data_IF_804992849214
#
_entry.id   IF_804992849214
#
_cell.length_a   1.000
_cell.length_b   1.000
_cell.length_c   1.000
_cell.angle_alpha   90.00
_cell.angle_beta   90.00
_cell.angle_gamma   90.00
#
_symmetry.space_group_name_H-M   'P 1'
#
loop_
_entity.id
_entity.type
_entity.pdbx_description
1 polymer ?
#
# COMPACT_ATOMS: atom_id res chain seq x y z
N UNK A 1 -9.99 11.48 -11.00
CA UNK A 1 -8.50 11.61 -10.65
C UNK A 1 -7.35 12.94 -11.51
N UNK A 2 -6.77 13.30 -10.32
CA UNK A 2 -5.72 14.30 -10.94
C UNK A 2 -4.59 13.60 -11.09
N UNK A 3 -3.50 14.06 -11.78
CA UNK A 3 -1.99 13.74 -12.86
C UNK A 3 -1.00 13.34 -11.72
N UNK A 4 -1.18 14.24 -10.47
CA UNK A 4 -0.55 13.87 -8.90
C UNK A 4 -0.70 12.68 -8.80
N UNK A 5 -2.34 12.52 -8.71
CA UNK A 5 -2.80 11.27 -7.69
C UNK A 5 -2.04 9.88 -8.44
N UNK A 6 -2.79 10.19 -9.78
CA UNK A 6 -2.08 9.02 -10.95
C UNK A 6 -0.34 8.77 -10.97
N UNK A 7 0.28 9.84 -11.32
CA UNK A 7 1.72 9.82 -10.99
C UNK A 7 2.19 9.08 -9.55
N UNK A 8 1.44 9.29 -8.60
CA UNK A 8 2.12 8.83 -7.12
C UNK A 8 1.67 7.48 -6.93
N UNK A 9 0.44 6.34 -7.60
CA UNK A 9 -0.04 4.93 -8.02
C UNK A 9 0.98 4.87 -8.80
N UNK A 10 1.45 5.57 -10.02
CA UNK A 10 2.34 4.38 -10.86
C UNK A 10 4.24 4.61 -10.64
N UNK A 11 4.31 5.40 -9.50
CA UNK A 11 5.62 5.57 -9.09
C UNK A 11 5.59 4.46 -7.71
N UNK A 12 4.57 4.04 -7.58
CA UNK A 12 4.54 2.85 -6.47
C UNK A 12 4.01 1.58 -6.85
N UNK A 13 3.43 1.51 -8.03
CA UNK A 13 3.25 0.32 -8.59
C UNK A 13 5.09 -0.09 -9.30
N UNK A 14 5.80 1.03 -9.89
CA UNK A 14 7.48 0.75 -9.96
C UNK A 14 8.25 0.55 -8.94
N UNK A 15 8.09 1.14 -8.05
CA UNK A 15 8.71 0.34 -6.59
C UNK A 15 8.23 -0.52 -6.74
N UNK A 16 7.04 -1.41 -6.09
CA UNK A 16 6.58 -2.55 -5.83
C UNK A 16 7.50 -3.41 -6.88
N UNK A 17 6.91 -3.27 -8.00
CA UNK A 17 7.50 -4.02 -9.32
C UNK A 17 8.93 -4.42 -9.42
N UNK A 18 9.98 -3.27 -8.71
CA UNK A 18 11.29 -3.15 -9.12
C UNK A 18 11.94 -4.01 -7.42
N UNK A 19 11.06 -4.19 -6.34
CA UNK A 19 11.28 -5.06 -5.22
C UNK A 19 10.85 -6.37 -5.57
N UNK A 20 9.41 -7.03 -6.06
CA UNK A 20 8.38 -7.88 -6.20
C UNK A 20 8.49 -8.36 -7.96
N UNK A 21 9.23 -8.51 -8.62
CA UNK A 21 8.99 -8.17 -10.02
C UNK A 21 7.97 -9.58 -10.03
N UNK A 22 7.81 -10.75 -9.49
CA UNK A 22 7.00 -11.48 -9.85
C UNK A 22 5.60 -11.83 -9.26
N UNK A 23 4.99 -10.87 -8.70
CA UNK A 23 4.05 -10.25 -8.37
C UNK A 23 2.66 -10.05 -9.79
N UNK A 24 1.56 -10.52 -9.66
CA UNK A 24 0.71 -9.97 -10.97
C UNK A 24 0.59 -8.39 -10.91
N UNK A 25 0.58 -7.74 -12.26
CA UNK A 25 -0.17 -6.36 -12.29
C UNK A 25 -1.21 -6.17 -11.21
N UNK A 26 -2.08 -6.45 -11.04
CA UNK A 26 -3.35 -6.44 -10.74
C UNK A 26 -3.07 -6.48 -9.50
N UNK A 27 -2.30 -7.40 -8.27
CA UNK A 27 -2.09 -7.26 -7.01
C UNK A 27 -0.97 -6.50 -6.82
N UNK A 28 -0.06 -6.17 -7.48
CA UNK A 28 0.66 -4.90 -7.72
C UNK A 28 0.01 -3.25 -7.11
N UNK A 29 -0.66 -3.26 -8.39
CA UNK A 29 -1.87 -2.20 -8.55
C UNK A 29 -2.39 -2.10 -6.98
N UNK A 30 -2.88 -3.45 -6.67
CA UNK A 30 -3.85 -2.95 -5.33
C UNK A 30 -2.52 -2.50 -4.01
N UNK A 31 -2.04 -3.06 -4.31
CA UNK A 31 -1.33 -2.36 -3.05
C UNK A 31 -0.63 -1.18 -3.04
N UNK A 32 -0.60 -0.47 -4.87
CA UNK A 32 -0.41 0.93 -4.74
C UNK A 32 -1.60 1.61 -4.35
N UNK A 33 -2.44 1.46 -4.55
CA UNK A 33 -3.94 1.57 -4.22
C UNK A 33 -4.14 1.58 -2.93
N UNK A 34 -4.03 0.35 -1.76
CA UNK A 34 -3.76 0.58 -0.75
C UNK A 34 -2.77 1.99 0.35
N UNK A 35 -1.75 2.00 -0.47
CA UNK A 35 -0.80 2.85 -0.32
C UNK A 35 -1.01 4.22 -0.69
N UNK A 36 -2.01 4.75 -1.60
CA UNK A 36 -2.63 5.73 -2.05
C UNK A 36 -3.96 6.11 -1.04
N UNK A 37 -4.59 5.17 -0.43
CA UNK A 37 -5.60 5.71 0.60
C UNK A 37 -4.92 6.10 1.73
N UNK A 38 -4.07 4.88 2.40
CA UNK A 38 -3.29 5.35 3.46
C UNK A 38 -2.50 6.60 3.83
N UNK A 39 -2.40 7.10 2.60
CA UNK A 39 -1.54 8.01 2.86
C UNK A 39 -1.99 9.72 1.64
N UNK A 40 -3.49 9.39 1.57
CA UNK A 40 -3.94 10.36 0.67
C UNK A 40 -2.82 11.35 0.25
N UNK A 41 -2.45 9.97 -1.22
CA UNK A 41 -1.57 9.86 -1.99
C UNK A 41 -0.41 10.92 -1.67
N UNK A 42 0.63 10.38 -0.74
CA UNK A 42 1.67 10.67 -0.54
C UNK A 42 1.40 11.98 0.15
N UNK A 43 0.79 12.87 0.86
CA UNK A 43 0.34 13.70 1.28
C UNK A 43 0.79 13.40 2.80
N UNK A 44 0.36 12.56 3.81
CA UNK A 44 -0.30 12.65 4.95
C UNK A 44 0.83 12.25 5.73
N UNK A 45 1.24 13.32 6.97
CA UNK A 45 2.72 13.70 7.72
C UNK A 45 3.58 12.17 8.10
N UNK A 46 2.64 10.99 8.09
CA UNK A 46 2.74 10.05 8.68
C UNK A 46 3.73 9.31 7.08
N UNK A 47 3.46 9.26 5.90
CA UNK A 47 3.87 9.07 5.14
C UNK A 47 5.31 10.02 4.95
N UNK A 48 5.17 11.32 4.96
CA UNK A 48 6.38 12.67 4.47
C UNK A 48 7.50 12.35 5.65
N UNK A 49 7.07 12.76 6.87
CA UNK A 49 7.85 12.06 7.96
C UNK A 49 8.06 10.76 8.02
N UNK A 50 7.83 9.96 8.46
CA UNK A 50 8.25 8.78 8.56
C UNK A 50 8.39 7.67 7.69
N UNK A 51 8.31 7.89 6.37
CA UNK A 51 8.25 6.99 4.72
C UNK A 51 7.07 6.13 5.34
N UNK A 52 6.03 6.02 5.94
CA UNK A 52 5.21 4.78 6.41
C UNK A 52 3.86 5.08 5.48
N UNK A 53 4.29 4.11 4.58
CA UNK A 53 3.57 4.45 2.81
C UNK A 53 2.12 3.49 2.74
N UNK A 54 2.07 2.94 4.29
CA UNK A 54 0.92 1.62 4.40
C UNK A 54 0.03 1.68 6.09
N UNK A 55 1.01 2.64 6.58
CA UNK A 55 -0.05 3.30 7.69
C UNK A 55 0.41 1.73 9.34
N UNK A 56 1.75 1.68 9.13
CA UNK A 56 2.08 0.49 10.34
C UNK A 56 2.32 0.61 11.44
N UNK A 57 1.78 0.44 12.41
CA UNK A 57 2.54 0.51 14.05
C UNK A 57 3.83 -0.13 14.00
N UNK A 58 3.58 -1.37 13.92
CA UNK A 58 4.83 -2.36 14.48
C UNK A 58 5.49 -2.34 13.50
N UNK A 59 6.75 -1.95 13.03
CA UNK A 59 7.35 -3.06 12.00
C UNK A 59 8.58 -3.96 12.17
N UNK A 60 7.85 -5.29 11.28
CA UNK A 60 8.76 -6.73 11.45
C UNK A 60 9.84 -6.25 11.50
N UNK A 61 10.45 -5.94 10.84
CA UNK A 61 12.02 -6.16 10.64
C UNK A 61 12.62 -5.02 11.38
N UNK A 62 12.26 -4.12 12.11
CA UNK A 62 12.75 -3.25 13.23
C UNK A 62 11.75 -2.40 14.32
N UNK A 63 11.66 -3.72 15.01
CA UNK A 63 10.81 -3.24 16.08
C UNK A 63 11.05 -1.74 16.85
N UNK A 64 12.26 -1.34 16.95
CA UNK A 64 13.23 0.07 17.62
C UNK A 64 12.84 0.97 16.71
N UNK A 65 12.35 1.09 15.90
CA UNK A 65 12.36 2.64 15.04
C UNK A 65 10.70 2.92 14.88
N UNK A 66 9.85 2.81 15.65
CA UNK A 66 8.71 2.97 16.04
C UNK A 66 8.51 4.28 16.85
N UNK A 67 8.07 5.23 16.46
CA UNK A 67 8.05 6.63 16.93
C UNK A 67 6.57 6.96 17.24
N UNK A 68 5.85 7.54 18.44
CA UNK A 68 4.86 8.58 18.89
C UNK A 68 4.69 9.45 17.97
N UNK A 69 3.57 9.65 17.26
CA UNK A 69 2.91 10.79 16.10
C UNK A 69 1.77 10.94 17.03
N UNK A 70 1.47 12.61 17.11
CA UNK A 70 0.47 13.15 17.34
C UNK A 70 0.46 13.40 18.92
N UNK A 71 -1.36 12.89 19.48
CA UNK A 71 -1.46 12.84 20.89
C UNK A 71 -1.99 11.11 21.11
N UNK A 72 -1.32 10.33 19.91
CA UNK A 72 -1.72 9.31 19.83
C UNK A 72 -1.40 8.13 21.01
N UNK A 73 -1.61 7.45 21.61
CA UNK A 73 -1.14 6.70 22.56
C UNK A 73 -0.30 5.29 22.03
N UNK A 74 -0.51 5.11 20.90
CA UNK A 74 0.45 4.32 19.72
C UNK A 74 1.89 4.46 19.07
N UNK A 75 2.61 4.25 18.86
CA UNK A 75 3.73 4.49 18.32
C UNK A 75 3.57 3.56 16.72
N UNK A 76 3.84 4.72 16.16
CA UNK A 76 4.02 4.62 14.36
C UNK A 76 5.59 4.24 13.90
N UNK A 77 5.58 2.72 12.85
CA UNK A 77 6.71 2.27 12.37
C UNK A 77 6.92 3.62 11.93
N UNK A 78 8.33 3.51 11.81
CA UNK A 78 9.50 4.77 11.34
C UNK A 78 10.12 3.84 10.46
N UNK A 79 10.17 4.90 8.97
CA UNK A 79 11.13 4.17 7.60
C UNK A 79 12.17 4.75 7.62
N UNK A 80 13.01 4.99 6.28
CA UNK A 80 14.31 5.48 6.39
C UNK A 80 13.51 5.45 4.68
N UNK A 81 13.00 4.89 3.99
CA UNK A 81 12.86 4.98 2.47
C UNK A 81 11.17 4.03 2.56
N UNK A 82 11.20 4.67 1.25
CA UNK A 82 9.70 4.03 -0.14
C UNK A 82 9.89 2.57 0.55
N UNK A 83 10.94 1.76 0.10
CA UNK A 83 11.90 0.96 -0.30
C UNK A 83 11.64 -0.34 1.11
N UNK A 84 12.03 0.61 2.10
CA UNK A 84 11.74 -0.02 3.79
C UNK A 84 10.81 -0.26 4.23
N UNK A 85 9.77 0.50 3.96
CA UNK A 85 7.83 0.47 3.70
C UNK A 85 7.11 -0.51 3.30
N UNK A 86 8.06 -0.59 2.26
CA UNK A 86 7.22 -1.78 0.91
C UNK A 86 7.93 -3.02 1.84
N UNK A 87 9.43 -3.26 1.84
CA UNK A 87 10.03 -4.49 2.35
C UNK A 87 8.82 -5.15 3.71
N UNK A 88 8.53 -4.24 4.36
CA UNK A 88 8.17 -4.65 5.41
C UNK A 88 6.32 -4.77 5.99
N UNK A 89 6.04 -3.78 4.82
CA UNK A 89 4.57 -4.23 4.17
C UNK A 89 4.34 -6.06 4.01
N UNK A 90 4.97 -6.12 3.37
CA UNK A 90 5.57 -7.55 2.57
C UNK A 90 5.85 -8.81 3.48
N UNK A 91 6.51 -8.03 4.63
CA UNK A 91 7.22 -8.92 5.72
C UNK A 91 5.73 -9.26 6.34
N UNK A 92 5.04 -8.17 7.06
CA UNK A 92 3.83 -8.17 7.64
C UNK A 92 2.60 -9.27 7.07
N UNK A 93 2.70 -8.81 5.36
CA UNK A 93 1.61 -10.07 4.75
C UNK A 93 1.86 -11.14 5.10
N UNK A 94 3.22 -11.49 4.83
CA UNK A 94 4.16 -12.86 4.66
C UNK A 94 4.17 -13.43 5.77
N UNK A 95 4.54 -12.89 7.29
CA UNK A 95 4.03 -13.79 8.53
C UNK A 95 3.09 -14.15 8.80
N UNK A 96 2.13 -13.42 8.27
CA UNK A 96 0.89 -13.89 8.60
C UNK A 96 -0.23 -14.92 7.61
N UNK A 97 0.76 -15.26 6.41
CA UNK A 97 0.74 -16.65 5.79
C UNK A 97 -0.57 -16.70 4.64
N UNK A 98 -0.09 -15.34 3.45
CA UNK A 98 -0.70 -15.80 2.30
C UNK A 98 0.40 -16.98 1.50
N UNK A 99 -0.56 -17.88 0.95
CA UNK A 99 0.00 -18.83 0.19
C UNK A 99 0.84 -18.22 -0.94
N UNK A 100 1.75 -18.81 -1.09
CA UNK A 100 2.21 -17.70 -2.84
C UNK A 100 0.89 -17.86 -3.72
N UNK A 101 0.08 -18.78 -3.86
CA UNK A 101 -1.35 -18.58 -4.63
C UNK A 101 -1.82 -17.08 -4.73
N UNK A 102 -2.05 -16.15 -2.94
CA UNK A 102 -2.71 -15.45 -2.67
C UNK A 102 -1.71 -13.97 -3.71
N UNK A 103 -0.43 -14.34 -3.58
CA UNK A 103 0.02 -12.90 -4.23
C UNK A 103 -0.05 -13.66 -5.77
N UNK A 104 -0.41 -14.29 -6.53
CA UNK A 104 -1.18 -14.22 -7.64
C UNK A 104 -2.16 -13.83 -8.06
N UNK A 105 -3.43 -13.74 -7.72
CA UNK A 105 -4.52 -14.12 -7.14
C UNK A 105 -5.55 -12.89 -6.80
N UNK A 106 -5.63 -11.89 -7.32
CA UNK A 106 -6.14 -10.37 -6.66
C UNK A 106 -7.56 -10.55 -5.56
N UNK A 107 -8.44 -11.64 -6.36
CA UNK A 107 -9.47 -12.24 -5.13
C UNK A 107 -9.36 -12.47 -4.09
N UNK A 108 -8.58 -13.39 -4.03
CA UNK A 108 -7.75 -13.84 -2.88
C UNK A 108 -6.69 -13.21 -1.95
N UNK A 109 -6.17 -12.09 -2.67
CA UNK A 109 -5.58 -11.28 -2.19
C UNK A 109 -6.33 -9.92 -1.46
N UNK A 110 -7.56 -9.80 -2.32
CA UNK A 110 -8.47 -8.95 -1.50
C UNK A 110 -9.01 -9.58 0.10
N UNK A 111 -9.59 -10.78 -0.40
CA UNK A 111 -9.86 -11.22 0.80
C UNK A 111 -9.29 -11.81 1.99
N UNK A 112 -7.99 -11.95 2.07
CA UNK A 112 -6.65 -11.69 2.83
C UNK A 112 -6.49 -10.59 3.59
N UNK A 113 -6.84 -9.57 2.87
CA UNK A 113 -6.44 -8.05 3.05
C UNK A 113 -8.23 -7.62 3.90
N UNK A 114 -9.28 -8.05 3.43
CA UNK A 114 -10.84 -7.82 4.15
C UNK A 114 -10.08 -8.25 5.67
N UNK A 115 -10.00 -9.52 5.53
CA UNK A 115 -10.34 -10.22 6.89
C UNK A 115 -8.70 -9.70 8.61
N UNK A 116 -7.94 -9.39 7.83
CA UNK A 116 -6.27 -8.71 8.08
C UNK A 116 -5.71 -7.23 8.70
N UNK A 117 -6.51 -6.96 7.77
CA UNK A 117 -5.27 -5.72 7.52
C UNK A 117 -5.90 -4.54 8.32
N UNK A 118 -7.56 -4.44 7.61
CA UNK A 118 -8.11 -2.99 7.89
C UNK A 118 -9.78 -3.91 8.71
N UNK A 119 -10.41 -3.09 9.67
CA UNK A 119 -11.61 -3.66 10.20
C UNK A 119 -13.06 -3.42 9.16
N UNK A 120 -12.61 -1.76 8.62
CA UNK A 120 -13.68 -1.46 7.73
C UNK A 120 -14.08 -2.13 6.81
N UNK A 121 -15.17 -2.19 6.84
CA UNK A 121 -15.81 -3.32 6.18
C UNK A 121 -16.15 -2.41 4.83
N UNK A 122 -16.03 -1.25 4.42
CA UNK A 122 -15.58 -0.85 3.23
C UNK A 122 -14.21 -0.67 2.75
N UNK A 123 -13.36 -0.85 3.47
CA UNK A 123 -12.01 -0.73 3.32
C UNK A 123 -11.26 -1.00 1.51
N UNK A 124 -12.07 -2.50 1.41
CA UNK A 124 -11.77 -3.09 -0.12
C UNK A 124 -12.51 -2.47 -1.21
N UNK A 125 -13.58 -1.82 -0.81
CA UNK A 125 -14.43 -1.15 -2.13
C UNK A 125 -13.41 -0.12 -2.38
N UNK A 126 -12.97 0.91 -1.09
CA UNK A 126 -12.60 2.28 -1.09
C UNK A 126 -11.21 1.82 -2.10
N UNK A 127 -10.51 1.15 -2.03
CA UNK A 127 -9.27 0.29 -2.41
C UNK A 127 -9.50 0.31 -4.10
N UNK A 128 -10.90 -0.51 -3.90
CA UNK A 128 -11.39 -1.17 -5.35
C UNK A 128 -11.67 0.20 -6.66
N UNK A 129 -12.30 1.47 -5.71
CA UNK A 129 -13.21 2.53 -6.77
C UNK A 129 -11.43 3.31 -6.68
N UNK A 130 -10.33 3.35 -6.10
CA UNK A 130 -8.83 4.01 -6.34
C UNK A 130 -8.24 3.37 -7.79
N UNK A 131 -8.52 2.00 -7.54
CA UNK A 131 -7.73 0.84 -9.01
C UNK A 131 -8.83 1.34 -10.00
N UNK A 132 -9.95 1.52 -9.96
CA UNK A 132 -10.74 1.55 -11.05
C UNK A 132 -10.50 3.00 -12.05
N UNK A 133 -10.39 3.96 -10.81
CA UNK A 133 -10.59 5.33 -11.29
C UNK A 133 -9.07 5.48 -11.90
N UNK A 134 -8.11 4.66 -11.27
CA UNK A 134 -6.28 4.73 -12.01
C UNK A 134 -7.04 4.37 -13.87
N UNK A 135 -7.34 2.70 -13.68
CA UNK A 135 -7.62 2.20 -14.80
C UNK A 135 -8.36 3.64 -16.16
N UNK A 136 -9.44 3.86 -15.37
CA UNK A 136 -10.46 4.26 -16.27
C UNK A 136 -9.53 5.97 -16.84
N UNK A 137 -8.21 6.57 -15.98
CA UNK A 137 -7.98 7.59 -16.26
C UNK A 137 -6.49 7.43 -17.28
N UNK A 138 -6.13 6.73 -16.72
CA UNK A 138 -4.84 5.72 -18.06
C UNK A 138 -5.13 5.48 -19.27
N UNK A 139 -6.58 4.98 -19.73
CA UNK A 139 -7.24 4.78 -21.03
C UNK A 139 -7.55 6.11 -21.71
N UNK A 140 -8.17 7.04 -20.38
CA UNK A 140 -8.91 8.53 -21.51
C UNK A 140 -7.29 8.83 -22.14
N UNK A 141 -5.83 8.66 -21.34
CA UNK A 141 -4.73 9.42 -21.57
C UNK A 141 -4.20 8.60 -22.79
N UNK A 142 -4.29 7.51 -23.16
CA UNK A 142 -3.73 6.98 -24.02
C UNK A 142 -4.00 7.12 -25.60
N UNK A 143 -5.32 7.54 -25.29
CA UNK A 143 -6.31 8.19 -26.35
C UNK A 143 -6.03 9.51 -27.40
N UNK A 144 -5.09 10.42 -26.34
CA UNK A 144 -4.92 11.35 -27.14
C UNK A 144 -3.25 11.66 -27.29
#
# INVERSE_FOLDING_TARGET
MTSKQYDFIKTMCCNIEEIFPTLSYDVTLFIACQSALETNYGTSDLCRLFKNYFGMRNPMSRPSTSKVWGNCQFEWANFNSCYSSIVDYFLCVAYRKPLAKELENLDLFKYFIKNWYCPEKDYIEKVSNIMSNFKSYKDENRTK
#
